data_IF_067625029243
#
_entry.id   IF_067625029243
#
_cell.length_a   1.000
_cell.length_b   1.000
_cell.length_c   1.000
_cell.angle_alpha   90.00
_cell.angle_beta   90.00
_cell.angle_gamma   90.00
#
_symmetry.space_group_name_H-M   'P 1'
#
loop_
_entity.id
_entity.type
_entity.pdbx_description
1 polymer ?
#
# COMPACT_ATOMS: atom_id res chain seq x y z
N UNK A 1 -8.95 13.38 -10.88
CA UNK A 1 -9.59 12.57 -9.87
C UNK A 1 -9.22 10.97 -10.66
N UNK A 2 -8.87 10.25 -10.46
CA UNK A 2 -8.77 9.23 -11.01
C UNK A 2 -9.76 8.09 -9.79
N UNK A 3 -10.79 8.17 -10.42
CA UNK A 3 -11.86 6.91 -9.68
C UNK A 3 -11.15 5.49 -9.74
N UNK A 4 -11.17 4.60 -8.46
CA UNK A 4 -11.07 3.35 -8.63
C UNK A 4 -12.25 2.80 -8.92
N UNK A 5 -11.76 2.39 -10.47
CA UNK A 5 -12.37 1.28 -11.69
C UNK A 5 -11.91 0.30 -11.74
N UNK A 6 -12.82 -0.79 -11.03
CA UNK A 6 -12.39 -2.41 -11.41
C UNK A 6 -12.07 -2.82 -12.93
N UNK A 7 -12.87 -2.17 -13.84
CA UNK A 7 -12.51 -2.11 -15.21
C UNK A 7 -11.53 -1.88 -15.58
N UNK A 8 -10.48 -0.73 -15.21
CA UNK A 8 -9.54 -0.52 -15.58
C UNK A 8 -8.31 -1.44 -14.92
N UNK A 9 -8.58 -2.01 -13.92
CA UNK A 9 -7.61 -3.30 -13.52
C UNK A 9 -7.67 -4.48 -13.93
N UNK A 10 -8.44 -4.70 -14.32
CA UNK A 10 -8.72 -5.89 -15.40
C UNK A 10 -8.61 -5.57 -16.94
N UNK A 11 -8.12 -4.58 -17.30
CA UNK A 11 -7.43 -4.07 -18.53
C UNK A 11 -5.85 -4.25 -18.37
N UNK A 12 -5.65 -4.08 -16.98
CA UNK A 12 -3.78 -3.92 -17.09
C UNK A 12 -3.58 -5.21 -16.80
N UNK A 13 -4.57 -6.63 -15.94
CA UNK A 13 -4.49 -7.52 -15.72
C UNK A 13 -3.75 -8.43 -16.73
N UNK A 14 -4.55 -7.61 -18.53
CA UNK A 14 -3.89 -8.51 -19.20
C UNK A 14 -2.71 -7.94 -20.47
N UNK A 15 -2.18 -6.77 -19.70
CA UNK A 15 -1.44 -6.09 -20.50
C UNK A 15 0.09 -7.06 -20.40
N UNK A 16 0.78 -7.61 -21.28
CA UNK A 16 2.11 -8.57 -21.21
C UNK A 16 2.74 -7.76 -20.19
N UNK A 17 3.50 -6.95 -20.25
CA UNK A 17 4.32 -5.94 -19.51
C UNK A 17 4.06 -6.19 -17.99
N UNK A 18 3.23 -6.05 -17.55
CA UNK A 18 2.67 -6.47 -16.43
C UNK A 18 2.46 -7.71 -16.08
N UNK A 19 1.81 -8.78 -16.78
CA UNK A 19 1.73 -10.21 -16.42
C UNK A 19 3.03 -10.76 -16.57
N UNK A 20 4.58 -10.65 -17.46
CA UNK A 20 5.65 -10.46 -17.12
C UNK A 20 5.94 -10.55 -16.02
N UNK A 21 5.99 -9.20 -15.51
CA UNK A 21 6.67 -8.61 -14.53
C UNK A 21 5.87 -9.44 -12.89
N UNK A 22 4.71 -9.73 -13.05
CA UNK A 22 3.87 -10.47 -11.88
C UNK A 22 4.57 -12.01 -12.05
N UNK A 23 4.64 -12.48 -12.86
CA UNK A 23 4.58 -14.13 -13.21
C UNK A 23 5.82 -14.81 -11.91
N UNK A 24 6.60 -13.89 -11.13
CA UNK A 24 7.36 -14.61 -10.19
C UNK A 24 6.94 -14.39 -8.92
N UNK A 25 5.76 -13.88 -9.00
CA UNK A 25 4.85 -13.87 -7.17
C UNK A 25 3.52 -14.39 -7.55
N UNK A 26 3.51 -14.36 -5.71
CA UNK A 26 1.92 -14.87 -5.34
C UNK A 26 1.13 -14.18 -6.17
N UNK A 27 0.08 -15.31 -6.22
CA UNK A 27 -1.50 -14.70 -6.91
C UNK A 27 -1.90 -13.60 -5.68
N UNK A 28 -1.64 -13.80 -4.66
CA UNK A 28 -1.88 -12.91 -3.55
C UNK A 28 -1.31 -11.45 -3.32
N UNK A 29 0.11 -11.54 -4.21
CA UNK A 29 0.58 -10.00 -4.17
C UNK A 29 0.75 -9.82 -5.34
N UNK A 30 0.54 -10.06 -6.36
CA UNK A 30 -0.02 -9.66 -7.68
C UNK A 30 -1.80 -8.92 -7.86
N UNK A 31 -2.58 -10.06 -6.87
CA UNK A 31 -3.78 -9.24 -6.47
C UNK A 31 -3.69 -8.04 -5.99
N UNK A 32 -3.05 -7.78 -4.57
CA UNK A 32 -2.56 -6.68 -3.79
C UNK A 32 -1.95 -5.14 -4.57
N UNK A 33 -0.61 -5.71 -5.05
CA UNK A 33 0.27 -4.90 -5.24
C UNK A 33 -0.27 -3.73 -6.99
N UNK A 34 -1.49 -4.55 -7.51
CA UNK A 34 -2.12 -3.84 -8.90
C UNK A 34 -2.75 -2.55 -8.35
N UNK A 35 -3.58 -2.61 -7.51
CA UNK A 35 -4.61 -1.36 -7.04
C UNK A 35 -3.81 -0.64 -6.86
N UNK A 36 -2.80 -0.65 -5.87
CA UNK A 36 -1.45 0.17 -5.43
C UNK A 36 -0.75 1.06 -6.69
N UNK A 37 -0.48 0.45 -7.49
CA UNK A 37 0.33 0.93 -8.28
C UNK A 37 -0.74 1.93 -9.46
N UNK A 38 -1.73 1.31 -9.60
CA UNK A 38 -2.62 2.36 -10.26
C UNK A 38 -3.23 3.35 -10.02
N UNK A 39 -3.52 3.09 -8.28
CA UNK A 39 -3.51 4.41 -7.50
C UNK A 39 -2.27 5.60 -7.12
N UNK A 40 -1.09 5.18 -7.67
CA UNK A 40 0.24 5.50 -7.46
C UNK A 40 0.66 6.64 -8.82
N UNK A 41 -0.47 5.99 -9.81
CA UNK A 41 -0.18 6.05 -11.04
C UNK A 41 1.19 5.35 -11.86
N UNK A 42 1.12 4.14 -11.31
CA UNK A 42 2.74 3.18 -12.02
C UNK A 42 1.85 2.62 -13.23
N UNK A 43 0.79 2.51 -13.64
CA UNK A 43 0.43 2.01 -14.69
C UNK A 43 -0.06 2.99 -15.89
N UNK A 44 0.56 3.95 -15.64
CA UNK A 44 0.64 5.34 -16.70
C UNK A 44 1.60 4.53 -17.57
N UNK A 45 2.08 4.72 -19.15
CA UNK A 45 2.49 4.47 -20.22
C UNK A 45 4.52 5.07 -19.85
N UNK A 46 4.43 6.10 -19.12
CA UNK A 46 5.67 6.32 -18.64
C UNK A 46 6.49 5.85 -17.04
N UNK A 47 5.29 5.32 -16.66
CA UNK A 47 5.14 4.75 -14.96
C UNK A 47 5.23 5.44 -14.02
N UNK A 48 3.94 6.47 -13.87
CA UNK A 48 4.05 7.50 -13.05
C UNK A 48 5.37 8.29 -12.96
N UNK A 49 5.82 8.73 -14.01
CA UNK A 49 7.03 9.57 -13.64
C UNK A 49 6.73 10.84 -13.50
N UNK A 50 6.93 11.46 -12.25
CA UNK A 50 6.94 13.09 -11.25
C UNK A 50 8.50 12.81 -10.92
N UNK A 51 8.94 14.37 -10.94
CA UNK A 51 9.91 15.09 -11.36
C UNK A 51 9.63 16.44 -10.81
N UNK A 52 8.46 16.69 -9.63
CA UNK A 52 7.89 17.93 -9.67
C UNK A 52 9.00 18.73 -8.06
N UNK A 53 9.52 19.69 -8.25
CA UNK A 53 10.39 19.94 -7.50
C UNK A 53 9.59 20.89 -6.30
N UNK A 54 8.05 20.71 -5.93
CA UNK A 54 7.85 20.99 -4.75
C UNK A 54 7.38 19.61 -4.15
N UNK A 55 7.22 18.63 -4.62
CA UNK A 55 7.31 17.16 -4.19
C UNK A 55 8.71 17.14 -3.13
N UNK A 56 8.19 16.95 -1.81
CA UNK A 56 9.57 16.02 -0.49
C UNK A 56 9.90 14.73 -0.71
N UNK A 57 9.50 14.34 -1.93
CA UNK A 57 9.57 12.62 -1.88
C UNK A 57 10.78 13.08 -3.35
N UNK A 58 10.83 13.92 -4.23
CA UNK A 58 12.08 14.10 -5.05
C UNK A 58 11.20 13.28 -6.50
N UNK A 59 12.07 12.96 -7.16
CA UNK A 59 11.98 11.93 -8.41
C UNK A 59 11.25 10.55 -8.04
N UNK A 60 10.38 10.67 -8.62
CA UNK A 60 9.25 9.02 -7.84
C UNK A 60 8.83 8.66 -9.86
N UNK A 61 8.96 6.94 -9.93
CA UNK A 61 8.61 6.37 -10.69
C UNK A 61 7.53 5.21 -10.22
N UNK A 62 6.22 4.51 -10.22
CA UNK A 62 5.89 3.82 -9.99
C UNK A 62 5.44 3.80 -8.34
N UNK A 63 5.35 5.09 -7.88
CA UNK A 63 4.91 4.86 -6.39
C UNK A 63 6.58 4.98 -5.67
N UNK A 64 7.36 4.41 -6.20
CA UNK A 64 8.72 4.63 -5.43
C UNK A 64 9.91 5.91 -5.57
N UNK A 65 9.78 6.84 -4.71
CA UNK A 65 10.77 7.54 -4.75
C UNK A 65 12.28 7.58 -4.42
N UNK A 66 13.16 8.77 -4.93
CA UNK A 66 14.37 8.64 -5.02
C UNK A 66 14.83 8.98 -3.29
N UNK A 67 14.06 9.69 -2.88
CA UNK A 67 14.39 10.04 -1.18
C UNK A 67 14.46 8.53 -0.70
N UNK A 68 13.36 7.40 -0.83
CA UNK A 68 13.25 6.62 -0.12
C UNK A 68 14.07 5.59 -0.71
N UNK A 69 14.78 5.24 -1.85
CA UNK A 69 15.48 5.02 -2.72
C UNK A 69 17.06 5.43 -3.19
N UNK A 70 17.86 6.31 -2.61
CA UNK A 70 18.96 7.02 -2.86
C UNK A 70 19.74 6.44 -3.84
N UNK A 71 20.21 5.50 -3.57
CA UNK A 71 20.60 4.67 -4.69
C UNK A 71 20.49 3.90 -5.94
N UNK A 72 19.22 3.93 -6.17
CA UNK A 72 18.30 3.38 -7.40
C UNK A 72 18.21 4.67 -8.33
N UNK A 73 18.42 4.42 -9.76
CA UNK A 73 18.25 4.96 -10.62
C UNK A 73 16.40 4.89 -11.36
N UNK A 74 16.02 5.93 -10.44
CA UNK A 74 14.28 6.19 -10.31
C UNK A 74 13.93 6.29 -11.94
N UNK A 75 14.72 7.28 -12.51
CA UNK A 75 14.67 7.46 -13.67
C UNK A 75 14.23 6.28 -14.60
N UNK A 76 15.06 5.82 -14.86
CA UNK A 76 15.05 4.68 -15.30
C UNK A 76 14.26 2.87 -15.12
N UNK A 77 13.93 3.21 -13.73
CA UNK A 77 13.40 2.06 -12.72
C UNK A 77 12.37 1.56 -14.07
N UNK A 78 12.86 0.20 -13.66
CA UNK A 78 11.16 -0.88 -14.96
C UNK A 78 10.16 -1.55 -13.26
N UNK A 79 9.15 -1.98 -14.18
CA UNK A 79 7.95 -2.23 -13.72
C UNK A 79 8.41 -3.32 -12.65
N UNK A 80 9.29 -4.12 -12.96
CA UNK A 80 9.74 -5.99 -12.64
C UNK A 80 10.41 -5.06 -11.57
N UNK A 81 11.63 -4.38 -11.63
CA UNK A 81 12.32 -4.00 -10.47
C UNK A 81 11.64 -3.41 -9.10
N UNK A 82 10.71 -2.18 -9.94
CA UNK A 82 9.60 -1.53 -8.63
C UNK A 82 8.93 -2.94 -7.98
N UNK A 83 8.51 -3.70 -8.60
CA UNK A 83 7.91 -4.59 -7.92
C UNK A 83 8.70 -5.70 -6.91
N UNK A 84 10.24 -5.65 -7.32
CA UNK A 84 10.84 -6.29 -6.25
C UNK A 84 11.13 -5.88 -5.23
N UNK A 85 11.32 -4.51 -5.27
CA UNK A 85 11.11 -3.45 -4.27
C UNK A 85 9.65 -3.44 -3.27
N UNK A 86 8.51 -3.31 -3.73
CA UNK A 86 7.35 -3.79 -3.28
C UNK A 86 7.66 -4.79 -2.46
N UNK A 87 7.89 -6.00 -2.79
CA UNK A 87 7.85 -7.20 -2.66
C UNK A 87 8.52 -7.65 -1.27
N UNK A 88 9.92 -6.84 -1.53
CA UNK A 88 10.63 -7.31 -0.49
C UNK A 88 10.24 -6.36 0.78
N UNK A 89 10.42 -4.90 0.65
CA UNK A 89 10.55 -3.88 1.67
C UNK A 89 8.98 -3.16 2.42
N UNK A 90 7.84 -4.14 1.60
CA UNK A 90 6.51 -3.89 2.53
C UNK A 90 5.68 -5.27 2.73
N UNK A 91 5.91 -6.37 1.39
CA UNK A 91 5.44 -7.00 1.42
C UNK A 91 5.66 -8.50 2.45
N UNK A 92 6.86 -8.51 2.16
CA UNK A 92 7.73 -9.58 3.45
C UNK A 92 7.81 -8.95 4.55
N UNK A 93 8.30 -7.56 4.40
CA UNK A 93 8.19 -6.88 5.83
C UNK A 93 7.24 -6.97 6.56
N UNK A 94 6.14 -6.77 6.16
CA UNK A 94 4.44 -6.57 6.90
C UNK A 94 3.78 -7.98 7.24
N UNK A 95 4.80 -9.22 6.72
CA UNK A 95 3.89 -10.75 6.43
C UNK A 95 2.70 -10.90 6.32
N UNK A 96 2.38 -9.88 4.88
CA UNK A 96 1.48 -9.66 3.91
C UNK A 96 0.94 -11.17 3.28
N UNK A 97 1.81 -12.20 2.91
CA UNK A 97 1.64 -13.38 2.89
C UNK A 97 0.81 -14.01 3.49
N UNK A 98 1.82 -14.10 4.48
CA UNK A 98 0.64 -14.58 6.04
C UNK A 98 -0.64 -14.15 6.24
N UNK A 99 -0.86 -13.41 6.63
CA UNK A 99 -1.86 -12.32 7.05
C UNK A 99 -3.25 -12.66 6.38
N UNK A 100 -4.23 -12.76 6.85
CA UNK A 100 -5.81 -12.84 6.76
C UNK A 100 -5.80 -11.69 5.24
N UNK A 101 -6.44 -12.53 3.93
CA UNK A 101 -6.99 -11.50 3.10
C UNK A 101 -7.66 -10.31 3.29
N UNK A 102 -7.25 -9.14 2.86
CA UNK A 102 -8.34 -7.78 2.90
C UNK A 102 -6.98 -7.17 4.22
N UNK A 103 -6.50 -7.71 5.00
CA UNK A 103 -5.53 -7.46 6.10
C UNK A 103 -4.56 -6.86 5.40
N UNK A 104 -4.00 -8.16 4.76
CA UNK A 104 -3.01 -8.22 4.11
C UNK A 104 -2.48 -7.38 3.03
N UNK A 105 -3.56 -6.53 2.30
CA UNK A 105 -4.06 -5.55 1.37
C UNK A 105 -3.90 -4.03 2.62
N UNK A 106 -4.18 -4.48 3.41
CA UNK A 106 -4.07 -3.03 4.42
C UNK A 106 -3.12 -2.78 5.06
N UNK A 107 -2.33 -3.99 5.27
CA UNK A 107 -1.35 -3.81 5.72
C UNK A 107 -0.02 -3.14 4.97
N UNK A 108 -0.54 -3.86 3.40
CA UNK A 108 0.70 -3.23 2.20
C UNK A 108 1.00 -1.85 1.95
N UNK A 109 -0.60 -1.44 2.01
CA UNK A 109 -1.23 -0.46 0.99
C UNK A 109 -1.04 0.89 3.02
N UNK A 110 -1.00 0.76 3.72
CA UNK A 110 -0.50 1.07 4.67
C UNK A 110 0.98 1.44 4.82
N UNK A 111 1.68 0.73 4.65
CA UNK A 111 3.08 0.45 5.12
C UNK A 111 3.45 1.44 3.63
N UNK A 112 3.38 1.37 2.60
CA UNK A 112 3.61 2.14 1.19
C UNK A 112 3.44 3.45 1.90
N UNK A 113 2.08 4.16 2.44
CA UNK A 113 1.58 5.75 2.81
C UNK A 113 2.17 6.10 3.91
N UNK A 114 2.68 4.75 5.03
CA UNK A 114 2.87 5.16 6.50
C UNK A 114 4.53 5.36 6.67
N UNK A 115 4.95 3.96 5.63
CA UNK A 115 6.28 3.54 6.39
C UNK A 115 6.37 2.45 6.95
N UNK A 116 6.07 1.22 7.00
CA UNK A 116 6.49 -0.03 7.44
C UNK A 116 6.67 0.24 9.50
N UNK A 117 7.35 0.81 9.49
CA UNK A 117 7.47 0.97 11.56
C UNK A 117 6.37 1.81 11.55
N UNK A 118 5.56 2.56 10.94
CA UNK A 118 4.74 3.42 11.45
C UNK A 118 3.39 2.68 11.63
N UNK A 119 3.31 2.05 10.56
CA UNK A 119 1.95 0.71 10.15
C UNK A 119 1.97 -0.42 11.21
N UNK A 120 3.47 -1.01 11.49
CA UNK A 120 3.59 -2.11 12.69
C UNK A 120 3.25 -1.20 13.72
N UNK A 121 3.29 -0.59 14.03
CA UNK A 121 3.23 -0.18 15.53
C UNK A 121 1.44 -0.13 15.24
N UNK A 122 0.85 1.09 14.24
CA UNK A 122 -0.36 1.12 14.39
C UNK A 122 -1.31 0.02 14.56
N UNK A 123 -0.80 -0.98 13.61
CA UNK A 123 -0.97 -2.97 13.92
C UNK A 123 -0.97 -3.59 15.17
N UNK A 124 -0.03 -3.22 15.58
CA UNK A 124 0.20 -3.96 17.06
C UNK A 124 -0.68 -3.41 18.26
N UNK A 125 -0.78 -1.89 18.24
CA UNK A 125 -1.96 -0.85 19.05
C UNK A 125 -3.05 -2.12 18.96
N UNK A 126 -3.49 -2.37 17.69
CA UNK A 126 -5.01 -2.77 17.45
C UNK A 126 -5.09 -4.27 17.66
N UNK A 127 -3.72 -5.09 18.00
CA UNK A 127 -4.24 -6.55 18.30
C UNK A 127 -3.22 -6.54 19.60
N UNK A 128 -2.88 -5.87 20.51
CA UNK A 128 -2.80 -5.96 21.81
C UNK A 128 -1.86 -6.16 21.93
N UNK A 129 -0.83 -5.84 21.48
CA UNK A 129 0.44 -6.23 20.92
C UNK A 129 1.40 -4.69 21.41
N UNK A 130 2.91 -5.29 22.07
CA UNK A 130 4.08 -3.92 22.22
C UNK A 130 3.57 -3.27 20.89
N UNK A 131 3.80 -1.98 21.33
CA UNK A 131 3.82 -1.20 19.48
C UNK A 131 5.25 -0.90 19.51
N UNK A 132 5.92 -1.51 19.12
CA UNK A 132 7.77 -1.34 19.31
C UNK A 132 8.03 -1.07 17.49
N UNK A 133 6.80 -1.34 16.47
CA UNK A 133 7.20 -1.02 15.52
C UNK A 133 8.11 -1.89 14.83
N UNK A 134 8.14 -3.11 15.19
CA UNK A 134 9.01 -4.47 14.57
C UNK A 134 7.81 -5.11 14.14
N UNK A 135 7.30 -5.63 12.81
CA UNK A 135 6.80 -6.54 12.51
C UNK A 135 7.19 -8.24 12.60
N UNK A 136 6.95 -8.97 13.62
CA UNK A 136 7.58 -10.30 14.06
C UNK A 136 6.57 -11.27 14.13
N UNK A 137 7.25 -12.06 14.35
CA UNK A 137 6.24 -13.47 14.74
C UNK A 137 5.18 -13.50 15.16
N UNK A 138 5.39 -12.40 17.11
CA UNK A 138 4.60 -12.53 17.39
C UNK A 138 3.71 -11.67 16.94
N UNK A 139 3.44 -10.16 17.04
CA UNK A 139 2.65 -9.49 16.08
C UNK A 139 1.97 -10.45 14.69
N UNK A 140 2.44 -11.16 14.42
CA UNK A 140 1.75 -11.83 12.92
C UNK A 140 0.66 -13.00 13.86
N UNK A 141 1.54 -13.38 15.08
CA UNK A 141 0.84 -14.56 15.69
C UNK A 141 -0.63 -13.55 16.24
N UNK A 142 -0.33 -12.53 17.03
CA UNK A 142 -1.61 -11.51 17.39
C UNK A 142 -2.95 -11.16 16.08
N UNK A 143 -2.23 -10.65 15.06
CA UNK A 143 -2.86 -10.42 13.83
C UNK A 143 -3.90 -11.77 13.57
N UNK A 144 -3.49 -12.94 13.38
CA UNK A 144 -4.01 -14.09 12.99
C UNK A 144 -5.32 -14.71 14.01
N UNK A 145 -4.99 -14.02 15.44
CA UNK A 145 -6.56 -14.22 16.32
C UNK A 145 -7.64 -13.48 16.27
N UNK A 146 -7.00 -12.67 15.00
CA UNK A 146 -8.27 -11.02 15.29
C UNK A 146 -9.22 -11.99 13.77
N UNK A 147 -10.44 -11.46 13.98
CA UNK A 147 -11.29 -11.71 12.93
C UNK A 147 -11.14 -10.65 11.62
N UNK A 148 -10.83 -11.36 10.78
CA UNK A 148 -9.71 -10.39 9.18
C UNK A 148 -10.59 -9.17 8.81
N UNK A 149 -12.48 -9.04 9.18
CA UNK A 149 -13.12 -7.90 8.96
C UNK A 149 -13.15 -7.09 9.50
N UNK A 150 -12.91 -7.46 10.96
CA UNK A 150 -12.63 -6.17 12.05
C UNK A 150 -11.77 -5.67 11.91
N UNK A 151 -10.61 -6.29 11.84
CA UNK A 151 -9.11 -6.37 11.97
C UNK A 151 -8.90 -5.12 10.77
N UNK A 152 -9.83 -5.64 9.35
CA UNK A 152 -9.64 -4.41 8.20
C UNK A 152 -10.35 -2.92 8.53
N UNK A 153 -11.61 -2.89 9.46
CA UNK A 153 -12.22 -1.97 9.38
C UNK A 153 -11.35 -1.75 10.53
N UNK A 154 -10.98 -2.10 11.50
CA UNK A 154 -9.90 -1.13 12.78
C UNK A 154 -8.60 -0.13 12.27
N UNK A 155 -8.62 -1.07 11.06
CA UNK A 155 -6.91 -0.53 10.21
C UNK A 155 -7.59 0.52 9.68
N UNK A 156 -8.96 0.65 8.66
CA UNK A 156 -9.24 1.72 8.25
C UNK A 156 -9.37 2.75 8.91
N UNK A 157 -10.46 2.61 9.59
CA UNK A 157 -10.70 3.97 11.03
C UNK A 157 -9.49 4.34 11.63
N UNK A 158 -8.21 3.57 12.23
CA UNK A 158 -7.20 4.66 12.76
C UNK A 158 -6.09 4.62 11.73
N UNK A 159 -6.11 3.98 10.34
CA UNK A 159 -5.56 5.67 9.03
C UNK A 159 -5.98 6.80 9.14
N UNK A 160 -7.82 6.65 9.27
CA UNK A 160 -8.51 7.92 8.94
C UNK A 160 -7.51 8.94 10.42
N UNK A 161 -7.69 8.05 11.29
CA UNK A 161 -7.11 9.20 12.47
C UNK A 161 -5.71 9.57 12.63
N UNK A 162 -4.72 8.94 11.83
CA UNK A 162 -3.66 9.46 11.66
C UNK A 162 -3.76 10.06 10.89
N UNK A 163 -4.76 10.72 9.91
CA UNK A 163 -4.88 11.45 8.37
C UNK A 163 -5.15 12.63 9.26
N UNK A 164 -6.48 12.64 10.26
CA UNK A 164 -6.66 13.88 10.96
C UNK A 164 -5.46 14.26 11.83
N UNK A 165 -4.46 13.55 12.52
CA UNK A 165 -3.89 13.85 13.33
C UNK A 165 -2.60 14.49 12.52
N UNK A 166 -1.99 14.32 11.51
CA UNK A 166 -1.14 14.85 10.75
C UNK A 166 -1.73 16.22 9.93
N UNK A 167 -2.81 16.48 10.02
CA UNK A 167 -3.59 18.07 9.65
C UNK A 167 -3.71 18.53 10.66
N UNK A 168 -3.87 17.89 12.25
CA UNK A 168 -3.91 18.96 13.37
C UNK A 168 -2.66 19.19 13.48
N UNK A 169 -1.47 18.48 13.46
CA UNK A 169 -0.47 19.05 13.72
C UNK A 169 0.41 19.90 12.52
N UNK A 170 0.08 19.59 11.43
CA UNK A 170 0.57 20.59 10.48
C UNK A 170 -0.70 20.91 9.28
N UNK A 171 -0.77 21.60 9.24
CA UNK A 171 -2.20 22.45 8.65
C UNK A 171 -1.67 22.92 7.19
N UNK A 172 -0.58 22.82 6.60
CA UNK A 172 0.15 22.98 5.16
C UNK A 172 -0.50 21.10 4.68
N UNK A 173 -0.65 20.53 5.20
CA UNK A 173 -1.27 19.13 4.53
C UNK A 173 -2.46 19.04 4.08
N UNK A 174 -3.17 19.70 4.74
CA UNK A 174 -4.87 20.14 4.50
C UNK A 174 -5.30 19.50 3.40
N UNK A 175 -4.64 20.13 2.10
CA UNK A 175 -5.21 20.42 0.97
C UNK A 175 -5.11 18.54 0.18
N UNK A 176 -4.22 17.92 0.98
CA UNK A 176 -4.26 16.51 0.27
C UNK A 176 -4.66 15.64 1.15
N UNK A 177 -5.65 15.72 2.55
CA UNK A 177 -6.48 15.28 2.84
C UNK A 177 -7.86 14.66 2.48
N UNK A 178 -8.34 15.10 1.25
CA UNK A 178 -9.60 14.63 0.54
C UNK A 178 -8.51 13.46 -0.16
N UNK A 179 -7.56 13.62 -1.04
CA UNK A 179 -7.29 12.57 -1.51
C UNK A 179 -6.40 11.06 -0.78
N UNK A 180 -6.00 11.64 0.61
CA UNK A 180 -5.88 11.00 1.22
C UNK A 180 -7.34 9.57 1.74
N UNK A 181 -7.90 10.10 1.85
CA UNK A 181 -9.47 9.67 2.46
C UNK A 181 -9.98 9.26 1.07
N UNK A 182 -9.98 9.62 -0.19
CA UNK A 182 -10.60 8.76 -1.34
C UNK A 182 -9.34 7.32 -1.20
N UNK A 183 -8.00 7.52 -1.30
CA UNK A 183 -7.04 6.42 -1.55
C UNK A 183 -7.75 5.32 -0.21
N UNK A 184 -7.81 5.72 1.10
CA UNK A 184 -8.75 4.91 2.00
C UNK A 184 -10.10 4.34 1.98
N UNK A 185 -10.22 5.09 1.25
CA UNK A 185 -12.51 4.51 0.93
C UNK A 185 -12.01 3.13 0.39
N UNK A 186 -11.33 3.23 -1.06
CA UNK A 186 -11.18 2.41 -2.37
C UNK A 186 -10.19 1.26 -1.47
N UNK A 187 -9.13 1.24 -0.81
CA UNK A 187 -8.45 0.12 -0.33
C UNK A 187 -9.31 -0.37 0.34
N UNK A 188 -10.31 0.02 1.80
CA UNK A 188 -11.06 -0.59 2.29
C UNK A 188 -12.02 -1.56 1.51
N UNK A 189 -12.57 -0.84 0.53
CA UNK A 189 -14.08 -1.29 -0.13
C UNK A 189 -13.12 -2.90 -1.07
N UNK A 190 -12.12 -2.24 -1.57
CA UNK A 190 -11.35 -3.90 -2.06
C UNK A 190 -10.90 -4.59 -0.89
N UNK A 191 -10.26 -4.51 0.03
CA UNK A 191 -10.37 -5.26 1.26
C UNK A 191 -11.27 -6.09 1.92
N UNK A 192 -12.49 -5.52 1.60
CA UNK A 192 -13.63 -5.99 2.37
C UNK A 192 -14.22 -6.85 1.29
N UNK A 193 -14.02 -6.56 0.21
CA UNK A 193 -14.86 -7.11 -1.38
C UNK A 193 -13.70 -8.41 -1.07
N UNK A 194 -12.69 -8.00 -0.91
CA UNK A 194 -11.66 -9.93 -0.61
C UNK A 194 -12.29 -10.65 0.14
N UNK A 195 -12.76 -10.23 1.31
CA UNK A 195 -13.34 -11.19 2.74
C UNK A 195 -14.67 -11.52 2.16
N UNK A 196 -15.01 -11.20 1.38
CA UNK A 196 -16.61 -11.53 0.74
C UNK A 196 -16.66 -12.30 -0.04
N UNK A 197 -14.99 -12.99 -0.60
CA UNK A 197 -14.89 -13.00 -2.14
C UNK A 197 -16.14 -13.02 -3.44
N UNK A 198 -16.11 -11.58 -3.47
CA UNK A 198 -16.63 -10.96 -4.86
C UNK A 198 -15.50 -9.93 -5.25
N UNK A 199 -14.28 -10.21 -4.96
CA UNK A 199 -12.92 -9.40 -5.72
C UNK A 199 -12.84 -9.54 -7.04
#
# INVERSE_FOLDING_TARGET
>A
MFVFNPLNLNYFKQVPEVQNALAPYSLKFAQCILPILYLEGGLRSDGGLNNVASDRGGLTKYGISQRAYPTVDIKNLTLAKALSLYHRDYWRAMHCEQSPAGVDFMLLDGAVQHGAPAMTQLTQRLVNSKPDGRMGPKTLAAILQRPALSLTVLLSVNRGRKYARICANDSSQKPNLEGWYNRLAHVTEFAVNQLSGVA
#
